data_IF_519846275566
#
_entry.id   IF_519846275566
#
_cell.length_a   1.000
_cell.length_b   1.000
_cell.length_c   1.000
_cell.angle_alpha   90.00
_cell.angle_beta   90.00
_cell.angle_gamma   90.00
#
_symmetry.space_group_name_H-M   'P 1'
#
loop_
_entity.id
_entity.type
_entity.pdbx_description
1 polymer ?
#
# COMPACT_ATOMS: atom_id res chain seq x y z
N UNK A 1 -21.47 42.35 31.25
CA UNK A 1 -21.51 40.75 30.19
C UNK A 1 -21.92 40.86 28.59
N UNK A 2 -20.71 41.70 27.70
CA UNK A 2 -20.74 41.82 26.00
C UNK A 2 -19.87 39.99 25.83
N UNK A 3 -21.12 39.80 25.01
CA UNK A 3 -21.26 39.79 23.56
C UNK A 3 -20.34 38.89 22.52
N UNK A 4 -20.14 37.99 22.12
CA UNK A 4 -20.10 37.67 20.86
C UNK A 4 -18.64 37.16 20.48
N UNK A 5 -18.79 36.31 19.35
CA UNK A 5 -17.92 35.91 18.31
C UNK A 5 -17.29 34.85 17.69
N UNK A 6 -18.64 33.48 16.97
CA UNK A 6 -17.35 33.11 16.27
C UNK A 6 -16.95 34.05 15.50
N UNK A 7 -16.07 33.47 14.47
CA UNK A 7 -15.38 33.70 12.90
C UNK A 7 -14.51 32.87 12.33
N UNK A 8 -15.27 32.32 11.64
CA UNK A 8 -14.54 31.67 10.68
C UNK A 8 -13.54 32.43 9.36
N UNK A 9 -12.49 32.62 9.28
CA UNK A 9 -12.17 33.18 8.33
C UNK A 9 -10.97 32.95 7.84
N UNK A 10 -11.24 32.02 6.99
CA UNK A 10 -9.70 31.83 6.29
C UNK A 10 -8.86 32.68 5.99
N UNK A 11 -7.50 32.70 6.32
CA UNK A 11 -6.42 33.78 6.45
C UNK A 11 -6.09 33.67 4.90
N UNK A 12 -6.66 34.30 3.87
CA UNK A 12 -6.38 34.76 2.69
C UNK A 12 -4.74 35.53 3.48
N UNK A 13 -3.50 34.81 3.29
CA UNK A 13 -2.63 35.67 3.52
C UNK A 13 -1.70 35.44 2.27
N UNK A 14 -1.85 36.08 1.75
CA UNK A 14 -0.96 36.64 0.24
C UNK A 14 0.63 37.99 1.07
N UNK A 15 0.77 37.59 2.22
CA UNK A 15 1.87 37.56 2.52
C UNK A 15 2.62 36.72 2.11
N UNK A 16 3.53 36.45 1.16
CA UNK A 16 4.38 35.80 1.31
C UNK A 16 5.79 35.78 2.13
N UNK A 17 5.36 35.22 3.49
CA UNK A 17 6.27 34.80 4.79
C UNK A 17 7.59 33.64 4.31
N UNK A 18 8.65 34.39 4.50
CA UNK A 18 9.73 33.25 4.08
C UNK A 18 9.50 32.19 4.96
N UNK A 19 9.35 30.96 4.08
CA UNK A 19 9.20 29.42 4.35
C UNK A 19 10.11 29.05 5.64
N UNK A 20 9.64 28.30 6.31
CA UNK A 20 10.84 28.52 7.54
C UNK A 20 10.50 26.78 7.66
N UNK A 21 11.76 25.79 8.62
CA UNK A 21 11.31 24.88 9.25
C UNK A 21 9.90 24.10 9.61
N UNK A 22 9.62 24.71 9.99
CA UNK A 22 8.14 24.85 10.81
C UNK A 22 7.16 24.93 10.28
N UNK A 23 7.11 25.16 8.62
CA UNK A 23 6.51 24.97 7.55
C UNK A 23 6.56 24.11 7.08
N UNK A 24 7.13 22.46 7.14
CA UNK A 24 6.94 21.39 7.41
C UNK A 24 6.33 20.61 7.88
N UNK A 25 5.33 21.08 8.86
CA UNK A 25 4.57 20.44 9.79
C UNK A 25 3.29 20.28 8.70
N UNK A 26 2.79 19.25 8.55
CA UNK A 26 1.77 18.37 7.84
C UNK A 26 1.74 17.41 7.52
N UNK A 27 0.74 17.60 6.67
CA UNK A 27 0.11 15.81 5.89
C UNK A 27 0.40 16.27 4.11
N UNK A 28 1.23 14.68 4.06
CA UNK A 28 1.49 14.77 1.98
C UNK A 28 1.09 13.40 1.76
N UNK A 29 -0.22 13.48 0.99
CA UNK A 29 -0.14 12.48 0.75
C UNK A 29 0.20 12.03 -1.07
N UNK A 30 0.13 11.19 -1.19
CA UNK A 30 0.64 10.54 -2.44
C UNK A 30 -0.62 10.01 -2.63
N UNK A 31 -0.99 8.87 -3.93
CA UNK A 31 -1.66 7.64 -4.14
C UNK A 31 -1.38 6.68 -3.47
N UNK A 32 -1.99 5.99 -2.66
CA UNK A 32 -1.79 5.05 -2.02
C UNK A 32 -1.21 4.91 -0.71
N UNK A 33 -0.82 6.06 -0.37
CA UNK A 33 0.36 6.45 0.89
C UNK A 33 0.30 7.68 1.06
N UNK A 34 0.28 8.21 2.51
CA UNK A 34 0.44 9.72 3.44
C UNK A 34 1.87 9.34 4.44
N UNK A 35 2.10 10.46 4.59
CA UNK A 35 2.91 10.70 5.49
C UNK A 35 2.52 12.40 6.38
N UNK A 36 2.77 12.01 7.44
CA UNK A 36 2.87 13.43 8.53
C UNK A 36 4.21 14.35 8.90
N UNK A 37 4.68 14.73 8.97
CA UNK A 37 5.93 15.62 9.75
C UNK A 37 5.43 16.09 10.57
N UNK A 38 5.73 16.11 11.93
CA UNK A 38 5.80 16.54 13.34
C UNK A 38 6.89 17.25 13.71
N UNK A 39 6.55 18.60 13.68
CA UNK A 39 8.21 19.72 14.17
C UNK A 39 8.25 19.60 15.30
N UNK A 40 9.06 19.82 15.62
CA UNK A 40 9.45 20.54 17.18
C UNK A 40 9.81 21.92 16.90
N UNK A 41 9.76 22.59 18.45
CA UNK A 41 10.69 24.06 18.42
C UNK A 41 11.57 24.46 17.88
N UNK A 42 12.50 23.33 18.04
CA UNK A 42 13.73 23.47 18.13
C UNK A 42 14.59 22.79 16.55
N UNK A 43 13.43 22.43 15.43
CA UNK A 43 13.77 22.42 14.45
C UNK A 43 14.15 20.77 14.54
N UNK A 44 14.05 19.92 15.29
CA UNK A 44 13.69 18.22 15.21
C UNK A 44 12.75 18.45 14.86
N UNK A 45 12.34 17.06 14.15
CA UNK A 45 11.00 16.63 13.54
C UNK A 45 11.10 14.89 13.73
N UNK A 46 9.53 14.36 14.10
CA UNK A 46 9.30 12.83 13.47
C UNK A 46 8.68 12.70 12.21
N UNK A 47 8.82 11.83 11.67
CA UNK A 47 8.06 11.82 10.55
C UNK A 47 7.21 10.19 10.50
N UNK A 48 5.63 10.46 10.07
CA UNK A 48 4.68 9.20 10.33
C UNK A 48 4.21 8.76 9.58
N UNK A 49 4.13 7.33 9.07
CA UNK A 49 2.98 6.96 8.16
C UNK A 49 1.97 7.00 7.89
N UNK A 50 1.09 7.48 7.48
CA UNK A 50 -0.30 8.06 7.44
C UNK A 50 -0.95 6.63 6.83
N UNK A 51 -1.63 5.52 7.98
CA UNK A 51 -2.62 4.54 7.44
C UNK A 51 -4.22 5.16 7.29
N UNK A 52 -4.90 4.91 6.55
CA UNK A 52 -6.24 5.83 6.45
C UNK A 52 -6.94 4.63 7.00
N UNK A 53 -8.03 4.84 7.72
CA UNK A 53 -8.94 4.37 8.96
C UNK A 53 -10.41 4.20 7.81
N UNK A 54 -11.08 5.65 7.82
CA UNK A 54 -12.47 5.46 7.54
C UNK A 54 -12.62 7.46 7.15
N UNK A 55 -13.47 7.63 5.67
CA UNK A 55 -13.85 9.11 5.73
C UNK A 55 -15.45 9.42 6.08
N UNK A 56 -15.71 10.09 6.61
CA UNK A 56 -16.71 10.66 7.07
C UNK A 56 -17.36 12.31 6.18
N UNK A 57 -18.61 12.11 6.57
CA UNK A 57 -19.47 13.14 5.19
C UNK A 57 -19.01 14.69 6.32
N UNK A 58 -18.45 14.11 7.62
CA UNK A 58 -18.30 15.69 8.79
C UNK A 58 -17.21 15.64 9.47
N UNK A 59 -16.36 16.36 9.72
CA UNK A 59 -15.22 16.26 10.89
C UNK A 59 -15.62 15.65 12.42
N UNK A 60 -17.34 16.35 12.08
CA UNK A 60 -17.67 16.04 13.84
C UNK A 60 -18.08 14.49 14.03
N UNK A 61 -18.04 13.67 12.78
CA UNK A 61 -17.86 12.03 12.87
C UNK A 61 -17.01 11.14 12.55
N UNK A 62 -16.27 11.79 11.84
CA UNK A 62 -14.56 11.97 11.92
C UNK A 62 -13.93 11.62 13.49
N UNK A 63 -14.08 12.88 14.03
CA UNK A 63 -13.75 13.01 15.40
C UNK A 63 -14.40 11.84 16.55
N UNK A 64 -16.05 11.80 16.25
CA UNK A 64 -16.34 10.84 17.25
C UNK A 64 -15.83 9.18 16.76
N UNK A 65 -15.49 9.04 15.44
CA UNK A 65 -15.22 7.34 14.93
C UNK A 65 -13.71 7.53 15.26
N UNK A 66 -12.44 8.35 15.62
CA UNK A 66 -11.09 8.42 15.91
C UNK A 66 -11.15 8.43 17.76
N UNK A 67 -12.25 8.90 18.42
CA UNK A 67 -12.74 8.77 19.47
C UNK A 67 -12.69 7.00 20.00
N UNK A 68 -13.59 6.76 19.17
CA UNK A 68 -14.28 5.59 19.41
C UNK A 68 -12.91 4.35 19.24
N UNK A 69 -12.43 4.37 18.09
CA UNK A 69 -11.12 3.74 17.75
C UNK A 69 -9.87 3.92 19.09
N UNK A 70 -9.81 5.14 19.49
CA UNK A 70 -8.50 5.45 20.61
C UNK A 70 -9.43 4.83 21.95
N UNK A 71 -10.58 4.49 21.91
CA UNK A 71 -10.97 3.83 22.99
C UNK A 71 -11.13 2.21 22.99
N UNK A 72 -10.24 1.77 22.06
CA UNK A 72 -11.09 0.26 21.74
C UNK A 72 -9.39 -0.48 22.33
N UNK A 73 -9.49 -1.64 23.24
CA UNK A 73 -8.63 -2.13 23.62
C UNK A 73 -7.67 -3.22 22.90
N UNK A 74 -8.18 -3.43 21.42
CA UNK A 74 -7.33 -3.68 20.41
C UNK A 74 -6.22 -3.07 19.48
N UNK A 75 -6.56 -1.34 19.46
CA UNK A 75 -5.76 -0.96 18.85
C UNK A 75 -4.69 -1.04 19.18
N UNK A 76 -4.01 -1.00 20.13
CA UNK A 76 -2.35 -1.54 20.58
C UNK A 76 -1.48 -2.53 19.99
N UNK A 77 -2.53 -3.27 20.19
CA UNK A 77 -2.18 -4.77 19.18
C UNK A 77 -2.02 -4.86 17.67
N UNK A 78 -3.33 -3.88 17.35
CA UNK A 78 -3.58 -4.29 15.78
C UNK A 78 -2.60 -3.34 14.95
N UNK A 79 -2.43 -2.08 15.53
CA UNK A 79 -1.20 -0.50 15.41
C UNK A 79 -0.17 -0.85 15.83
N UNK A 80 0.30 -1.67 16.92
CA UNK A 80 1.58 -1.29 18.02
C UNK A 80 1.32 -0.13 19.02
N UNK A 81 2.02 -0.45 19.84
CA UNK A 81 1.91 0.65 21.19
C UNK A 81 2.40 2.15 21.02
N UNK A 82 2.73 2.30 19.92
CA UNK A 82 3.41 3.48 19.36
C UNK A 82 2.24 4.64 18.12
N UNK A 83 1.24 3.61 18.10
CA UNK A 83 0.73 4.44 16.84
C UNK A 83 -0.01 5.99 17.97
N UNK A 84 -0.83 6.83 17.01
CA UNK A 84 -1.61 7.68 16.92
C UNK A 84 -2.44 7.96 16.48
N UNK A 85 -3.46 8.61 16.31
CA UNK A 85 -4.34 8.93 15.69
C UNK A 85 -4.74 10.23 15.32
N UNK A 86 -5.24 10.95 13.81
CA UNK A 86 -5.45 12.03 13.50
C UNK A 86 -6.86 12.58 13.12
N UNK A 87 -7.26 13.38 12.33
CA UNK A 87 -8.20 13.85 11.54
C UNK A 87 -8.04 14.91 10.79
N UNK A 88 -7.95 14.50 9.27
CA UNK A 88 -7.75 15.39 8.28
C UNK A 88 -8.82 15.86 7.18
N UNK A 89 -9.72 16.73 6.77
CA UNK A 89 -10.38 16.37 5.88
C UNK A 89 -11.83 15.27 5.77
N UNK A 90 -11.91 15.50 7.30
CA UNK A 90 -13.32 14.67 7.88
C UNK A 90 -12.49 12.83 7.71
N UNK A 91 -11.23 12.49 7.17
CA UNK A 91 -10.77 11.30 7.36
C UNK A 91 -10.40 11.00 8.41
N UNK A 92 -10.53 9.72 9.33
CA UNK A 92 -9.33 9.30 10.22
C UNK A 92 -8.26 8.83 9.82
N UNK A 93 -6.97 8.80 10.39
CA UNK A 93 -5.90 8.13 10.09
C UNK A 93 -5.18 7.35 11.35
N UNK A 94 -4.38 6.66 10.95
CA UNK A 94 -3.70 6.09 12.13
C UNK A 94 -2.36 6.47 11.86
N UNK A 95 -1.29 6.97 12.62
CA UNK A 95 -0.11 7.30 12.53
C UNK A 95 0.87 6.24 13.14
N UNK A 96 1.76 5.88 12.32
CA UNK A 96 3.05 5.10 13.09
C UNK A 96 4.24 5.66 12.69
N UNK A 97 4.92 5.93 13.63
CA UNK A 97 6.55 6.40 13.46
C UNK A 97 7.10 5.61 12.55
N UNK A 98 7.93 5.68 11.66
CA UNK A 98 8.83 5.43 10.96
C UNK A 98 10.01 5.20 11.76
N UNK A 99 10.08 4.05 11.66
CA UNK A 99 11.32 3.35 12.25
C UNK A 99 12.27 1.98 11.32
N UNK A 100 13.70 2.10 11.31
CA UNK A 100 14.44 1.18 11.15
C UNK A 100 14.07 -0.09 11.34
N UNK A 101 13.43 -0.74 10.54
CA UNK A 101 12.92 -2.24 10.57
C UNK A 101 14.19 -2.96 10.07
N UNK A 102 14.38 -4.86 9.71
CA UNK A 102 15.21 -5.68 9.41
C UNK A 102 14.68 -5.76 8.17
N UNK A 103 15.94 -5.32 7.16
CA UNK A 103 15.90 -5.14 5.50
C UNK A 103 15.87 -3.50 5.22
N UNK A 104 14.86 -2.90 5.74
CA UNK A 104 14.60 -1.29 5.62
C UNK A 104 14.60 -0.35 6.27
N UNK A 105 15.85 0.30 6.01
CA UNK A 105 16.26 1.69 7.14
C UNK A 105 15.49 3.23 6.44
N UNK A 106 15.47 4.30 7.09
CA UNK A 106 15.00 5.26 6.39
C UNK A 106 15.84 6.51 6.99
N UNK A 107 16.71 6.82 5.99
CA UNK A 107 17.28 8.14 6.49
C UNK A 107 16.82 9.40 5.96
N UNK A 108 16.64 10.14 7.31
CA UNK A 108 16.09 11.83 7.09
C UNK A 108 17.32 13.29 7.33
N UNK A 109 16.98 13.63 6.02
CA UNK A 109 17.82 14.90 5.79
C UNK A 109 17.28 16.05 5.87
N UNK A 110 17.34 17.01 6.82
CA UNK A 110 16.82 18.87 6.48
C UNK A 110 17.60 19.27 5.59
N UNK A 111 17.29 19.90 4.33
CA UNK A 111 17.97 20.43 3.55
C UNK A 111 16.50 21.58 3.08
N UNK A 112 17.40 22.76 1.79
CA UNK A 112 16.66 23.84 1.14
C UNK A 112 17.16 23.92 -0.33
N UNK A 113 15.88 24.17 -0.69
CA UNK A 113 15.97 24.55 -2.61
C UNK A 113 15.34 25.64 -2.61
N UNK A 114 16.01 26.23 -3.47
CA UNK A 114 15.40 27.83 -4.14
C UNK A 114 14.61 28.70 -2.84
N UNK A 115 14.77 28.38 -1.59
CA UNK A 115 14.33 29.11 -0.53
C UNK A 115 13.25 28.84 0.44
N UNK A 116 12.55 27.13 -0.30
CA UNK A 116 11.80 26.60 0.65
C UNK A 116 12.73 25.52 1.18
N UNK A 117 12.57 25.44 2.46
CA UNK A 117 13.26 23.85 3.46
C UNK A 117 12.49 22.96 3.02
N UNK A 118 13.35 21.80 3.07
CA UNK A 118 12.29 20.40 2.48
C UNK A 118 13.19 19.48 3.37
N UNK A 119 12.67 18.22 3.65
CA UNK A 119 12.89 16.84 4.42
C UNK A 119 13.48 16.10 3.11
N UNK A 120 14.71 15.64 2.52
CA UNK A 120 14.61 14.31 2.21
C UNK A 120 14.61 13.52 3.03
N UNK A 121 13.98 12.38 2.83
CA UNK A 121 13.97 10.79 3.61
C UNK A 121 14.48 10.07 2.14
N UNK A 122 14.99 8.71 2.15
CA UNK A 122 15.28 7.63 1.66
C UNK A 122 15.16 6.83 2.29
N UNK A 123 14.54 6.36 1.63
CA UNK A 123 14.43 4.71 1.75
C UNK A 123 15.07 3.24 1.29
N UNK A 124 15.75 3.01 1.90
CA UNK A 124 16.67 2.25 1.73
C UNK A 124 15.99 -0.08 2.05
N UNK A 125 15.99 -0.38 1.20
CA UNK A 125 15.22 -1.29 1.10
C UNK A 125 16.19 -2.18 0.65
N UNK A 126 16.74 -3.79 1.48
CA UNK A 126 17.80 -4.72 1.43
C UNK A 126 16.93 -5.70 1.12
N UNK A 127 17.14 -6.68 -0.26
CA UNK A 127 16.98 -7.76 -0.86
C UNK A 127 17.50 -8.77 -0.77
N UNK A 128 17.89 -10.13 -0.52
CA UNK A 128 18.39 -10.87 -0.82
C UNK A 128 18.44 -11.96 -1.98
N UNK A 129 19.01 -11.84 -2.70
CA UNK A 129 19.02 -13.09 -3.74
C UNK A 129 19.83 -14.18 -3.84
N UNK A 130 19.24 -15.19 -3.94
CA UNK A 130 19.42 -16.75 -4.20
C UNK A 130 19.28 -17.36 -3.06
N UNK A 131 20.00 -18.38 -2.55
CA UNK A 131 19.66 -19.52 -1.17
C UNK A 131 20.78 -19.48 -0.49
N UNK A 132 20.55 -19.64 0.46
CA UNK A 132 21.38 -19.61 1.84
C UNK A 132 21.65 -21.27 2.31
N UNK A 133 22.28 -21.11 2.70
CA UNK A 133 22.68 -22.80 2.95
C UNK A 133 22.82 -22.83 4.08
N UNK A 134 22.17 -23.56 5.36
CA UNK A 134 22.25 -24.11 6.56
C UNK A 134 23.11 -24.60 6.77
N UNK A 135 23.92 -24.77 8.22
CA UNK A 135 25.00 -26.07 8.84
C UNK A 135 25.06 -27.18 8.47
N UNK A 136 23.87 -27.40 8.61
CA UNK A 136 23.33 -28.86 8.34
C UNK A 136 23.14 -29.62 6.51
N UNK A 137 23.26 -28.55 5.98
CA UNK A 137 23.43 -28.58 3.98
C UNK A 137 21.53 -28.30 3.60
N UNK A 138 20.91 -27.87 4.50
CA UNK A 138 19.49 -27.33 4.32
C UNK A 138 19.82 -25.90 3.88
N UNK A 139 18.86 -25.87 2.08
CA UNK A 139 18.59 -24.59 1.25
C UNK A 139 17.48 -23.81 1.57
N UNK A 140 17.70 -22.30 1.97
CA UNK A 140 16.25 -21.78 2.19
C UNK A 140 16.72 -20.72 1.14
N UNK A 141 15.52 -19.81 0.67
CA UNK A 141 15.31 -18.79 0.03
C UNK A 141 16.02 -17.94 1.03
N UNK A 142 16.71 -16.88 0.03
CA UNK A 142 17.34 -15.38 0.70
C UNK A 142 16.24 -14.89 1.58
N UNK A 143 15.32 -14.56 1.02
CA UNK A 143 14.26 -13.85 1.74
C UNK A 143 14.08 -14.25 3.26
N UNK A 144 14.17 -15.43 3.44
CA UNK A 144 14.06 -16.08 4.88
C UNK A 144 15.24 -15.81 5.90
N UNK A 145 16.33 -15.38 5.33
CA UNK A 145 17.19 -14.82 5.99
C UNK A 145 17.23 -13.38 6.82
N UNK A 146 17.28 -13.25 8.44
CA UNK A 146 17.14 -12.41 8.87
C UNK A 146 15.25 -11.93 8.90
N UNK A 147 15.13 -12.82 8.64
CA UNK A 147 12.95 -12.50 8.73
C UNK A 147 12.49 -12.68 10.32
N UNK A 148 13.43 -13.03 11.28
CA UNK A 148 12.82 -12.87 12.51
C UNK A 148 12.50 -14.04 12.78
N UNK A 149 12.60 -15.20 11.77
CA UNK A 149 12.05 -16.63 11.79
C UNK A 149 13.08 -17.49 12.16
N UNK A 150 13.06 -18.93 12.23
CA UNK A 150 14.33 -19.28 12.59
C UNK A 150 13.99 -20.75 11.59
N UNK A 151 14.60 -20.73 9.90
CA UNK A 151 13.96 -21.48 9.00
C UNK A 151 15.41 -22.39 9.12
N UNK A 152 16.43 -22.08 9.46
CA UNK A 152 17.77 -23.23 9.22
C UNK A 152 17.22 -24.04 10.93
N UNK A 153 17.78 -25.25 10.89
CA UNK A 153 17.84 -25.79 12.17
C UNK A 153 18.60 -25.35 13.69
N UNK A 154 19.54 -24.95 13.46
CA UNK A 154 20.02 -24.14 14.13
C UNK A 154 20.24 -22.56 14.52
N UNK A 155 19.40 -21.82 13.50
CA UNK A 155 19.27 -20.63 13.73
C UNK A 155 20.41 -19.26 13.18
N UNK A 156 21.16 -20.56 12.37
CA UNK A 156 22.14 -19.45 11.41
C UNK A 156 22.22 -18.41 10.34
N UNK A 157 20.40 -18.94 9.74
CA UNK A 157 20.32 -17.59 9.34
C UNK A 157 19.67 -16.53 9.86
N UNK A 158 19.33 -16.65 10.98
CA UNK A 158 19.02 -15.43 12.07
C UNK A 158 20.43 -14.33 12.72
N UNK A 159 21.26 -15.03 12.28
CA UNK A 159 22.86 -14.80 12.65
C UNK A 159 23.03 -13.53 11.96
N UNK A 160 23.82 -12.44 13.03
CA UNK A 160 24.45 -11.38 12.09
C UNK A 160 25.34 -11.73 11.00
N UNK A 161 25.76 -12.69 11.04
CA UNK A 161 26.80 -12.84 9.64
C UNK A 161 25.95 -13.91 8.40
N UNK A 162 24.85 -14.02 8.95
CA UNK A 162 24.07 -15.01 7.61
C UNK A 162 23.86 -14.24 5.81
N UNK A 163 23.73 -13.15 6.00
CA UNK A 163 23.41 -12.48 5.27
C UNK A 163 24.88 -12.35 4.10
N UNK A 164 25.72 -12.36 5.01
CA UNK A 164 27.45 -11.80 4.21
C UNK A 164 27.36 -12.63 3.25
N UNK A 165 26.48 -14.24 3.38
CA UNK A 165 27.41 -15.15 2.31
C UNK A 165 26.10 -14.61 0.90
N UNK A 166 25.12 -14.33 0.86
CA UNK A 166 24.13 -13.86 -0.24
C UNK A 166 24.60 -12.79 -0.81
N UNK A 167 23.86 -12.28 -2.21
CA UNK A 167 24.13 -11.03 -2.83
C UNK A 167 23.07 -10.40 -2.61
N UNK A 168 23.00 -8.83 -1.91
CA UNK A 168 21.93 -8.06 -1.28
C UNK A 168 22.01 -7.09 -3.02
N UNK A 169 20.34 -7.16 -3.43
CA UNK A 169 20.16 -6.02 -4.09
C UNK A 169 19.38 -5.23 -3.17
N UNK A 170 19.54 -3.74 -3.20
CA UNK A 170 19.43 -2.42 -2.66
C UNK A 170 18.44 -1.45 -3.59
N UNK A 171 17.19 -1.68 -2.68
CA UNK A 171 16.25 -0.62 -3.21
C UNK A 171 16.42 0.65 -2.88
N UNK A 172 16.43 2.07 -3.28
CA UNK A 172 16.85 3.27 -3.11
C UNK A 172 15.47 4.13 -3.24
N UNK A 173 14.04 4.74 -2.41
CA UNK A 173 13.03 5.25 -2.85
C UNK A 173 13.84 6.82 -2.37
N UNK A 174 13.58 7.51 -3.12
CA UNK A 174 13.51 8.96 -2.50
C UNK A 174 12.14 9.91 -2.32
N UNK A 175 11.88 10.33 -1.35
CA UNK A 175 10.82 11.34 -1.07
C UNK A 175 11.26 12.55 -0.60
N UNK A 176 10.63 13.26 -0.95
CA UNK A 176 10.98 15.09 -0.64
C UNK A 176 10.17 15.83 0.01
N UNK A 177 9.96 16.22 1.13
CA UNK A 177 8.47 16.84 1.64
C UNK A 177 8.98 18.46 1.72
N UNK A 178 8.48 19.07 1.13
CA UNK A 178 9.09 20.57 0.89
C UNK A 178 8.13 21.37 2.06
N UNK A 179 8.18 22.27 2.31
CA UNK A 179 7.61 23.49 3.78
C UNK A 179 6.31 24.42 2.79
N UNK A 180 6.39 24.21 1.13
CA UNK A 180 5.45 24.21 0.74
C UNK A 180 4.24 23.81 0.74
N UNK A 181 4.01 22.35 1.42
CA UNK A 181 3.03 21.40 1.98
C UNK A 181 3.07 20.39 0.63
N UNK A 182 3.81 20.13 -0.19
CA UNK A 182 3.88 19.27 -1.60
C UNK A 182 5.14 18.35 -1.49
N UNK A 183 5.10 17.84 -2.04
CA UNK A 183 6.44 16.69 -2.18
C UNK A 183 6.15 15.82 -3.22
N UNK A 184 7.64 15.29 -3.46
CA UNK A 184 7.64 14.08 -4.44
C UNK A 184 8.15 12.82 -4.06
N UNK A 185 7.34 11.54 -4.69
CA UNK A 185 8.36 10.11 -4.22
C UNK A 185 8.67 10.01 -5.59
N UNK A 186 9.97 9.15 -5.54
CA UNK A 186 10.97 9.05 -6.79
C UNK A 186 11.37 7.51 -6.63
N UNK A 187 10.94 6.70 -7.65
CA UNK A 187 11.46 5.56 -7.74
C UNK A 187 12.28 5.17 -8.93
N UNK A 188 13.58 4.27 -8.49
CA UNK A 188 14.66 4.36 -9.29
C UNK A 188 13.98 3.32 -10.34
N UNK A 189 14.98 3.88 -11.34
CA UNK A 189 14.82 3.05 -13.15
C UNK A 189 14.30 1.46 -12.73
N UNK A 190 13.72 0.89 -13.24
CA UNK A 190 13.52 -0.75 -13.25
C UNK A 190 12.12 -1.56 -12.30
N UNK A 191 11.98 -0.23 -11.00
CA UNK A 191 11.00 -0.66 -10.00
C UNK A 191 9.51 -0.81 -10.56
N UNK A 192 8.79 0.13 -11.05
CA UNK A 192 7.82 0.56 -11.54
C UNK A 192 7.83 0.32 -13.35
N UNK A 193 9.11 0.95 -13.93
CA UNK A 193 8.87 0.79 -15.43
C UNK A 193 10.10 1.51 -15.45
N UNK A 194 10.45 0.90 -16.95
CA UNK A 194 11.96 1.06 -17.39
C UNK A 194 12.89 1.62 -17.30
N UNK A 195 11.75 3.20 -16.93
CA UNK A 195 12.19 4.58 -16.54
C UNK A 195 11.73 4.98 -15.52
N UNK A 196 12.44 5.98 -14.98
CA UNK A 196 12.07 6.48 -13.33
C UNK A 196 10.99 7.16 -13.65
N UNK A 197 10.43 6.35 -12.02
CA UNK A 197 9.02 6.51 -11.81
C UNK A 197 8.94 7.94 -10.68
N UNK A 198 7.94 9.09 -10.97
CA UNK A 198 7.77 9.75 -9.75
C UNK A 198 6.27 10.15 -9.24
N UNK A 199 5.87 10.20 -8.24
CA UNK A 199 4.54 10.41 -7.77
C UNK A 199 4.16 11.95 -7.43
N UNK A 200 3.67 12.43 -7.51
CA UNK A 200 3.61 14.20 -6.91
C UNK A 200 2.57 13.58 -5.58
N UNK A 201 2.97 14.46 -4.46
CA UNK A 201 2.39 14.27 -2.82
C UNK A 201 1.72 15.88 -2.90
N UNK A 202 0.85 15.75 -2.19
CA UNK A 202 -0.06 17.31 -1.98
C UNK A 202 -0.53 17.24 -0.63
N UNK A 203 -1.07 18.21 -0.10
CA UNK A 203 -1.54 17.96 1.12
C UNK A 203 -3.05 17.55 1.27
N UNK A 204 -3.41 17.15 2.51
CA UNK A 204 -4.58 16.29 2.62
C UNK A 204 -5.78 16.23 1.65
N UNK A 205 -5.85 17.41 0.75
CA UNK A 205 -7.32 17.88 0.51
C UNK A 205 -6.72 16.59 -1.43
N UNK A 206 -5.61 16.34 -1.55
CA UNK A 206 -5.39 16.03 -2.36
C UNK A 206 -6.00 14.08 -2.38
N UNK A 207 -6.06 13.71 -1.06
CA UNK A 207 -6.81 12.72 -0.72
C UNK A 207 -7.94 12.38 -0.93
N UNK A 208 -9.01 13.48 -0.39
CA UNK A 208 -10.03 14.03 0.03
C UNK A 208 -10.56 13.78 -1.95
N UNK A 209 -9.62 13.89 -2.78
CA UNK A 209 -9.80 14.51 -4.31
C UNK A 209 -9.55 13.09 -5.22
N UNK A 210 -9.11 12.48 -4.46
CA UNK A 210 -8.47 10.85 -5.07
C UNK A 210 -9.98 9.86 -4.51
N UNK A 211 -10.55 10.18 -3.23
CA UNK A 211 -11.84 9.16 -2.88
C UNK A 211 -13.01 9.71 -3.79
N UNK A 212 -13.33 10.89 -3.95
CA UNK A 212 -13.97 11.96 -4.73
C UNK A 212 -14.01 11.23 -6.49
N UNK A 213 -12.87 11.01 -7.16
CA UNK A 213 -12.57 10.81 -8.03
C UNK A 213 -12.56 9.14 -8.47
N UNK A 214 -12.83 8.13 -7.46
CA UNK A 214 -13.09 6.56 -7.71
C UNK A 214 -14.80 6.64 -7.73
N UNK A 215 -15.30 7.40 -7.03
CA UNK A 215 -16.83 7.72 -6.99
C UNK A 215 -17.49 8.15 -8.60
N UNK A 216 -16.37 9.38 -8.96
CA UNK A 216 -16.55 9.73 -10.49
C UNK A 216 -16.37 8.88 -11.48
N UNK A 217 -15.12 7.72 -10.94
CA UNK A 217 -15.06 6.86 -12.26
C UNK A 217 -16.06 5.61 -12.06
N UNK A 218 -16.74 5.57 -11.27
CA UNK A 218 -17.74 4.73 -11.21
C UNK A 218 -18.67 5.02 -11.81
N UNK A 219 -18.91 6.12 -12.05
CA UNK A 219 -20.13 6.95 -12.22
C UNK A 219 -19.98 7.38 -14.08
N UNK A 220 -18.88 6.69 -14.94
CA UNK A 220 -18.75 6.60 -16.27
C UNK A 220 -19.42 6.25 -16.86
N UNK A 221 -19.70 6.06 -18.13
CA UNK A 221 -20.95 5.94 -19.03
C UNK A 221 -19.88 4.76 -19.88
N UNK A 222 -20.32 3.32 -19.93
CA UNK A 222 -19.40 2.34 -21.51
C UNK A 222 -19.04 2.77 -21.90
N UNK A 223 -19.18 4.22 -22.86
CA UNK A 223 -18.77 4.67 -24.04
C UNK A 223 -18.03 5.58 -23.47
N UNK A 224 -18.11 6.22 -21.74
CA UNK A 224 -16.75 7.22 -21.42
C UNK A 224 -15.44 6.12 -21.00
N UNK A 225 -15.87 5.35 -20.08
CA UNK A 225 -14.80 4.17 -20.51
C UNK A 225 -14.14 3.51 -21.37
N UNK A 226 -14.45 2.91 -22.35
CA UNK A 226 -14.03 2.45 -23.62
C UNK A 226 -13.25 3.62 -24.31
N UNK A 227 -13.05 4.72 -23.98
CA UNK A 227 -12.50 5.94 -24.71
C UNK A 227 -11.41 5.98 -23.62
N UNK A 228 -11.51 5.47 -22.45
CA UNK A 228 -10.45 6.25 -21.61
C UNK A 228 -9.20 5.56 -21.64
N UNK A 229 -8.13 6.30 -21.39
CA UNK A 229 -6.54 5.73 -21.91
C UNK A 229 -5.95 6.84 -20.49
N UNK A 230 -5.42 5.76 -19.52
CA UNK A 230 -4.68 6.32 -18.41
C UNK A 230 -3.61 6.82 -18.56
N UNK A 231 -3.25 6.77 -19.83
CA UNK A 231 -1.85 7.11 -20.18
C UNK A 231 -2.24 8.88 -20.75
N UNK A 232 -2.96 8.93 -21.30
CA UNK A 232 -3.48 10.51 -22.22
C UNK A 232 -4.88 10.62 -21.40
N UNK A 233 -4.29 12.43 -20.43
CA UNK A 233 -5.12 13.11 -19.94
C UNK A 233 -5.94 13.47 -20.17
N UNK A 234 -5.95 13.52 -22.30
CA UNK A 234 -6.76 14.47 -22.95
C UNK A 234 -7.95 13.26 -23.33
N UNK A 235 -8.05 11.96 -22.47
CA UNK A 235 -9.54 11.09 -22.68
C UNK A 235 -9.93 11.34 -21.73
N UNK A 236 -9.77 11.95 -20.11
CA UNK A 236 -9.66 12.29 -19.15
C UNK A 236 -11.34 13.11 -19.15
N UNK A 237 -12.20 12.04 -18.06
CA UNK A 237 -13.69 13.08 -17.81
C UNK A 237 -12.91 14.41 -17.30
N UNK A 238 -13.47 15.81 -17.51
CA UNK A 238 -13.27 16.65 -17.35
C UNK A 238 -13.38 16.69 -16.19
N UNK A 239 -14.79 16.48 -15.33
CA UNK A 239 -15.06 16.38 -13.62
C UNK A 239 -13.51 16.32 -12.92
N UNK A 240 -12.63 14.58 -13.41
CA UNK A 240 -11.60 14.46 -12.60
C UNK A 240 -10.29 15.66 -12.92
N UNK A 241 -10.45 15.98 -14.37
CA UNK A 241 -9.51 17.16 -14.36
C UNK A 241 -9.51 18.41 -13.55
N UNK A 242 -10.78 18.94 -13.73
CA UNK A 242 -11.18 19.95 -12.71
C UNK A 242 -10.47 19.54 -11.15
N UNK A 243 -11.05 18.43 -10.43
CA UNK A 243 -10.87 18.25 -9.24
C UNK A 243 -8.90 18.38 -9.06
N UNK A 244 -8.44 17.68 -9.38
CA UNK A 244 -7.00 18.12 -9.88
C UNK A 244 -6.04 19.23 -10.09
N UNK A 245 -6.68 19.61 -10.74
CA UNK A 245 -5.98 21.09 -11.45
C UNK A 245 -5.79 22.48 -10.55
N UNK A 246 -6.03 22.60 -9.48
CA UNK A 246 -5.32 23.27 -8.45
C UNK A 246 -4.28 22.75 -7.75
N UNK A 247 -4.47 21.16 -7.31
CA UNK A 247 -3.34 20.63 -6.94
C UNK A 247 -2.06 20.64 -7.65
N UNK A 248 -2.48 20.50 -8.95
CA UNK A 248 -1.50 20.22 -9.80
C UNK A 248 -0.82 20.94 -10.11
N UNK A 249 -1.23 22.24 -10.69
CA UNK A 249 -1.05 23.89 -10.42
C UNK A 249 -0.02 24.22 -9.43
N UNK A 250 -0.42 23.95 -8.28
CA UNK A 250 0.03 24.17 -7.12
C UNK A 250 1.20 23.71 -7.09
N UNK A 251 1.42 22.20 -6.85
CA UNK A 251 2.64 21.45 -6.82
C UNK A 251 3.42 21.64 -8.51
N UNK A 252 3.05 21.91 -9.64
CA UNK A 252 4.05 22.60 -10.63
C UNK A 252 4.56 23.77 -10.46
N UNK A 253 4.49 24.76 -9.03
CA UNK A 253 4.76 25.81 -8.50
C UNK A 253 5.76 25.71 -7.47
N UNK A 254 5.48 24.43 -6.68
CA UNK A 254 6.42 23.81 -5.60
C UNK A 254 8.14 23.74 -5.72
N UNK A 255 8.61 23.85 -5.04
CA UNK A 255 10.40 23.58 -4.96
C UNK A 255 10.26 22.06 -5.14
N UNK A 256 9.44 21.33 -4.61
CA UNK A 256 9.48 19.70 -5.03
C UNK A 256 9.39 19.61 -6.16
N UNK A 257 8.77 19.66 -7.27
CA UNK A 257 8.60 19.90 -8.59
C UNK A 257 10.18 20.12 -9.27
N UNK A 258 10.99 20.68 -8.85
CA UNK A 258 11.83 21.09 -9.00
C UNK A 258 13.08 20.37 -8.95
N UNK A 259 12.66 19.86 -7.35
CA UNK A 259 14.40 18.51 -6.99
C UNK A 259 14.20 17.19 -7.87
N UNK A 260 13.38 16.95 -8.77
CA UNK A 260 12.96 15.65 -8.91
C UNK A 260 13.06 15.75 -10.81
N UNK A 261 13.04 16.91 -11.13
CA UNK A 261 12.95 17.35 -12.56
C UNK A 261 13.75 16.46 -13.86
N UNK A 262 15.25 16.58 -13.08
CA UNK A 262 16.44 15.88 -13.72
C UNK A 262 16.27 14.22 -13.64
N UNK A 263 15.57 13.61 -12.61
CA UNK A 263 15.60 12.05 -12.40
C UNK A 263 13.67 11.79 -13.14
N UNK A 264 13.10 12.56 -12.99
CA UNK A 264 11.72 12.39 -13.49
C UNK A 264 10.80 12.51 -14.58
N UNK A 265 11.97 12.79 -15.81
CA UNK A 265 10.92 13.19 -17.02
C UNK A 265 10.60 14.26 -17.26
N UNK A 266 9.43 14.15 -17.95
CA UNK A 266 8.01 14.98 -17.67
C UNK A 266 7.31 14.56 -16.59
N UNK A 267 7.18 15.29 -15.22
CA UNK A 267 6.62 15.21 -13.94
C UNK A 267 4.87 15.52 -14.21
N UNK A 268 4.62 13.65 -14.02
CA UNK A 268 2.94 13.44 -13.96
C UNK A 268 2.35 14.61 -12.89
N UNK A 269 1.14 14.46 -13.41
CA UNK A 269 -0.09 15.22 -12.72
C UNK A 269 -0.63 13.90 -11.48
N UNK A 270 -0.98 15.02 -10.35
CA UNK A 270 -1.24 13.75 -9.29
C UNK A 270 -2.46 12.96 -9.82
N UNK A 271 -3.49 13.80 -10.62
CA UNK A 271 -4.39 13.03 -11.09
C UNK A 271 -3.75 11.46 -12.16
N UNK A 272 -2.87 11.64 -12.96
CA UNK A 272 -2.24 10.62 -13.73
C UNK A 272 -1.93 9.50 -12.73
N UNK A 273 -0.96 9.88 -12.04
CA UNK A 273 0.07 9.10 -10.84
C UNK A 273 -0.78 7.76 -9.90
N UNK A 274 -2.37 8.77 -9.73
CA UNK A 274 -3.38 7.93 -8.96
C UNK A 274 -3.58 7.03 -10.39
N UNK A 275 -4.24 7.61 -11.63
CA UNK A 275 -4.80 6.67 -12.13
C UNK A 275 -3.67 5.74 -12.79
N UNK A 276 -2.54 6.05 -12.87
CA UNK A 276 -1.28 5.34 -13.24
C UNK A 276 -1.51 3.86 -12.20
N UNK A 277 -1.87 4.11 -10.83
CA UNK A 277 -1.90 2.96 -9.83
C UNK A 277 -3.04 2.29 -9.80
N UNK A 278 -4.47 2.77 -10.35
CA UNK A 278 -5.43 2.43 -9.97
C UNK A 278 -5.61 1.53 -11.56
N UNK A 279 -5.02 2.29 -12.80
CA UNK A 279 -5.06 1.62 -13.93
C UNK A 279 -4.43 0.54 -14.22
N UNK A 280 -3.01 0.56 -13.89
CA UNK A 280 -2.55 -0.65 -13.06
C UNK A 280 -2.82 -1.90 -12.47
N UNK A 281 -3.92 -1.20 -11.33
CA UNK A 281 -4.54 -2.52 -10.81
C UNK A 281 -5.96 -2.88 -11.85
N UNK A 282 -6.37 -2.07 -12.59
CA UNK A 282 -7.35 -2.51 -13.57
C UNK A 282 -6.90 -2.79 -14.43
N UNK A 283 -5.96 -2.98 -15.29
CA UNK A 283 -4.91 -4.29 -16.34
C UNK A 283 -4.80 -5.29 -15.69
N UNK A 284 -4.90 -5.26 -13.91
CA UNK A 284 -4.42 -6.72 -13.44
C UNK A 284 -5.79 -7.36 -12.46
N UNK A 285 -6.86 -6.44 -12.39
CA UNK A 285 -8.01 -6.62 -11.44
C UNK A 285 -9.43 -5.60 -11.89
N UNK A 286 -10.15 -6.40 -12.29
CA UNK A 286 -11.58 -5.66 -12.02
C UNK A 286 -12.19 -4.77 -12.27
N UNK A 287 -12.99 -4.56 -13.50
CA UNK A 287 -13.70 -3.30 -14.00
C UNK A 287 -15.38 -3.16 -13.29
N UNK A 288 -15.24 -2.86 -11.96
CA UNK A 288 -16.51 -2.72 -11.45
C UNK A 288 -16.52 -1.75 -9.78
N UNK A 289 -15.27 -1.18 -9.64
CA UNK A 289 -15.32 0.10 -8.53
C UNK A 289 -15.09 -0.39 -7.71
N UNK A 290 -15.35 -1.82 -6.94
CA UNK A 290 -14.56 -2.29 -5.84
C UNK A 290 -13.07 -2.52 -5.83
N UNK A 291 -12.19 -2.36 -5.27
CA UNK A 291 -10.40 -2.47 -5.34
C UNK A 291 -10.49 -3.22 -4.32
N UNK A 292 -9.53 -4.29 -4.32
CA UNK A 292 -8.81 -5.27 -3.40
C UNK A 292 -7.81 -5.92 -3.95
N UNK A 293 -6.63 -5.44 -3.31
CA UNK A 293 -4.85 -6.15 -3.50
C UNK A 293 -5.17 -6.99 -2.33
N UNK A 294 -4.39 -7.98 -2.72
CA UNK A 294 -3.79 -9.43 -1.94
C UNK A 294 -2.20 -9.59 -2.18
N UNK A 295 -2.09 -9.58 -1.22
CA UNK A 295 -0.59 -10.43 -1.47
C UNK A 295 -1.00 -11.57 -1.07
N UNK A 296 0.32 -12.61 -1.89
CA UNK A 296 0.53 -14.53 -1.86
C UNK A 296 1.89 -14.86 -1.17
N UNK A 297 1.55 -15.03 -0.33
CA UNK A 297 3.05 -16.01 0.30
C UNK A 297 3.03 -17.22 0.49
N UNK A 298 3.74 -17.98 0.42
CA UNK A 298 3.99 -19.70 0.63
C UNK A 298 3.87 -19.86 2.20
N UNK A 299 2.89 -20.99 2.56
CA UNK A 299 2.59 -21.16 3.77
C UNK A 299 3.31 -22.36 4.29
N UNK A 300 3.51 -23.26 3.42
CA UNK A 300 4.54 -24.38 3.56
C UNK A 300 5.37 -24.42 4.54
N UNK A 301 5.80 -24.98 6.12
CA UNK A 301 6.82 -24.81 6.51
C UNK A 301 7.38 -26.16 6.46
N UNK A 302 6.87 -27.09 5.69
CA UNK A 302 8.17 -27.99 5.20
C UNK A 302 7.78 -28.17 3.34
N UNK A 303 8.93 -28.78 2.56
CA UNK A 303 8.26 -29.21 1.03
C UNK A 303 6.74 -29.89 1.05
N UNK A 304 5.94 -29.60 0.21
CA UNK A 304 4.99 -30.47 -0.16
C UNK A 304 4.85 -31.90 -0.34
N UNK A 305 4.42 -32.81 0.49
CA UNK A 305 4.49 -34.25 0.33
C UNK A 305 3.41 -34.50 -0.69
N UNK A 306 3.72 -36.00 -1.22
CA UNK A 306 2.79 -36.58 -1.96
C UNK A 306 1.58 -37.11 -0.93
N UNK A 307 0.81 -36.10 0.24
CA UNK A 307 -0.10 -36.09 0.83
C UNK A 307 -1.18 -35.41 0.67
N UNK A 308 -1.99 -35.26 0.41
CA UNK A 308 -3.37 -34.33 0.65
C UNK A 308 -3.57 -33.64 2.20
N UNK A 309 -3.85 -32.35 2.06
CA UNK A 309 -3.83 -31.65 3.16
C UNK A 309 -2.57 -30.52 4.30
N UNK A 310 -1.83 -30.41 3.27
CA UNK A 310 -0.84 -29.44 3.49
C UNK A 310 -1.40 -27.88 2.98
N UNK A 311 -0.70 -27.20 4.02
CA UNK A 311 -1.14 -25.49 3.49
C UNK A 311 0.04 -25.28 2.39
N UNK A 312 -0.69 -24.35 1.77
CA UNK A 312 0.12 -24.09 0.21
C UNK A 312 0.44 -22.69 0.53
N UNK A 313 -0.81 -21.91 0.47
CA UNK A 313 -0.30 -20.11 0.32
C UNK A 313 -0.71 -19.20 1.83
N UNK A 314 -0.65 -18.59 2.23
CA UNK A 314 -0.97 -17.65 3.10
C UNK A 314 -1.46 -16.52 2.05
N UNK A 315 -2.97 -15.75 1.70
CA UNK A 315 -3.31 -15.27 1.17
C UNK A 315 -3.67 -13.71 1.81
N UNK A 316 -3.39 -12.53 2.10
CA UNK A 316 -3.83 -11.41 2.63
C UNK A 316 -4.24 -10.33 2.00
N UNK A 317 -5.39 -9.96 2.24
CA UNK A 317 -5.80 -8.76 1.90
C UNK A 317 -5.30 -7.24 2.30
N UNK A 318 -4.35 -6.67 1.47
CA UNK A 318 -3.10 -5.75 1.76
C UNK A 318 -3.88 -4.10 1.54
N UNK A 319 -4.43 -4.02 0.31
CA UNK A 319 -5.37 -3.30 0.45
C UNK A 319 -7.02 -3.95 -0.16
N UNK A 320 -8.46 -2.31 0.64
CA UNK A 320 -9.30 -2.34 0.34
C UNK A 320 -9.95 -1.60 0.13
N UNK A 321 -10.94 -1.26 -0.99
CA UNK A 321 -11.56 -0.15 -1.48
C UNK A 321 -13.10 -0.50 -1.71
N UNK A 322 -14.29 -0.55 -0.87
CA UNK A 322 -15.54 -1.49 -0.68
C UNK A 322 -15.23 -2.28 0.59
N UNK A 323 -16.55 -2.89 0.43
CA UNK A 323 -16.64 -3.65 1.49
C UNK A 323 -16.10 -4.96 1.80
N UNK A 324 -16.02 -5.50 3.19
CA UNK A 324 -15.66 -6.88 3.02
C UNK A 324 -16.21 -8.11 2.18
N UNK A 325 -15.25 -8.79 1.28
CA UNK A 325 -15.42 -9.84 1.07
C UNK A 325 -16.39 -11.01 1.12
N UNK A 326 -17.70 -11.26 1.10
CA UNK A 326 -18.48 -12.47 1.15
C UNK A 326 -17.85 -13.74 0.95
N UNK A 327 -17.49 -14.14 1.89
CA UNK A 327 -17.04 -16.15 1.22
C UNK A 327 -18.07 -16.30 0.26
N UNK A 328 -19.55 -15.93 0.54
CA UNK A 328 -20.74 -16.36 -0.59
C UNK A 328 -20.63 -15.80 -1.67
N UNK A 329 -19.84 -14.79 -1.95
CA UNK A 329 -19.70 -13.78 -3.42
C UNK A 329 -18.62 -14.03 -3.92
N UNK A 330 -18.03 -14.48 -3.46
CA UNK A 330 -16.19 -14.28 -4.20
C UNK A 330 -15.86 -16.39 -3.99
N UNK A 331 -15.51 -16.62 -5.25
CA UNK A 331 -14.73 -17.80 -5.22
C UNK A 331 -13.04 -17.68 -5.45
N UNK A 332 -12.61 -18.45 -4.93
CA UNK A 332 -11.05 -18.51 -5.11
C UNK A 332 -10.46 -19.37 -5.90
N UNK A 333 -9.48 -19.59 -6.95
CA UNK A 333 -9.09 -20.95 -7.86
C UNK A 333 -7.86 -20.63 -7.89
N UNK A 334 -7.39 -22.12 -7.87
CA UNK A 334 -5.87 -21.96 -7.57
C UNK A 334 -5.65 -23.26 -8.91
N UNK A 335 -4.17 -22.71 -9.56
CA UNK A 335 -3.58 -23.15 -10.56
C UNK A 335 -2.09 -23.85 -9.93
N UNK A 336 -1.93 -25.06 -10.35
CA UNK A 336 -0.20 -25.77 -9.88
C UNK A 336 0.40 -26.12 -11.13
N UNK A 337 1.61 -25.54 -11.11
CA UNK A 337 2.84 -26.46 -12.44
C UNK A 337 2.16 -25.65 -13.63
N UNK A 338 1.38 -24.49 -13.98
CA UNK A 338 0.86 -24.00 -14.77
C UNK A 338 -0.13 -24.98 -15.30
N UNK A 339 -1.11 -25.37 -14.77
CA UNK A 339 -2.47 -26.04 -14.88
C UNK A 339 -3.32 -25.52 -14.72
N UNK A 340 -4.67 -26.48 -14.84
CA UNK A 340 -5.93 -25.58 -14.99
C UNK A 340 -6.20 -24.92 -13.40
N UNK A 341 -7.14 -24.08 -13.70
CA UNK A 341 -7.36 -23.42 -12.27
C UNK A 341 -8.48 -24.21 -11.62
N UNK A 342 -8.30 -25.07 -10.65
CA UNK A 342 -9.24 -25.14 -9.71
C UNK A 342 -10.02 -24.52 -8.58
N UNK A 343 -11.06 -24.31 -8.54
CA UNK A 343 -11.89 -23.77 -7.30
C UNK A 343 -11.68 -24.33 -6.10
N UNK A 344 -11.04 -23.37 -5.19
CA UNK A 344 -10.62 -24.05 -3.82
C UNK A 344 -12.32 -23.88 -3.07
N UNK A 345 -12.26 -24.74 -1.89
CA UNK A 345 -13.12 -24.99 -0.73
C UNK A 345 -13.25 -23.72 0.11
N UNK A 346 -14.56 -22.90 0.01
CA UNK A 346 -14.67 -21.69 0.67
C UNK A 346 -14.67 -21.97 1.97
N UNK A 347 -14.79 -21.47 3.53
CA UNK A 347 -14.16 -21.68 4.49
C UNK A 347 -15.70 -22.67 5.56
N UNK A 348 -16.98 -21.70 4.98
CA UNK A 348 -18.16 -22.33 5.03
C UNK A 348 -18.23 -23.56 4.66
N UNK A 349 -17.68 -24.30 3.71
CA UNK A 349 -17.97 -25.78 3.08
C UNK A 349 -17.21 -26.37 3.59
N UNK A 350 -17.71 -27.98 3.59
CA UNK A 350 -17.17 -29.27 3.82
C UNK A 350 -16.03 -29.54 2.25
N UNK A 351 -14.41 -28.89 3.18
CA UNK A 351 -13.72 -30.30 2.19
C UNK A 351 -13.64 -30.67 1.32
N UNK A 352 -13.67 -30.37 0.14
CA UNK A 352 -13.84 -31.27 -1.18
C UNK A 352 -12.68 -31.77 -2.16
N UNK A 353 -12.79 -32.23 -3.42
CA UNK A 353 -11.34 -32.55 -4.23
C UNK A 353 -10.89 -31.43 -4.72
N UNK A 354 -9.92 -30.56 -4.85
CA UNK A 354 -8.71 -29.98 -4.89
C UNK A 354 -8.41 -28.81 -4.12
N UNK A 355 -8.21 -28.07 -3.65
CA UNK A 355 -7.69 -27.25 -2.63
C UNK A 355 -9.15 -26.40 -1.53
N UNK A 356 -8.52 -26.24 -0.16
CA UNK A 356 -9.60 -25.66 0.66
C UNK A 356 -8.79 -24.63 1.00
N UNK A 357 -9.95 -23.49 1.57
CA UNK A 357 -9.54 -22.06 2.48
C UNK A 357 -9.76 -22.55 3.51
N UNK A 358 -9.19 -21.92 4.82
CA UNK A 358 -9.51 -21.78 6.09
C UNK A 358 -9.03 -19.93 6.45
N UNK A 359 -9.92 -19.89 7.77
CA UNK A 359 -10.50 -18.59 7.99
C UNK A 359 -10.29 -18.57 9.44
N UNK A 360 -11.20 -17.20 9.94
CA UNK A 360 -11.69 -16.73 11.28
C UNK A 360 -12.86 -17.48 11.41
N UNK A 361 -13.55 -18.07 10.56
CA UNK A 361 -15.03 -18.33 10.38
C UNK A 361 -15.72 -17.38 11.14
N UNK A 362 -15.70 -15.81 10.18
CA UNK A 362 -16.93 -14.74 10.14
C UNK A 362 -18.14 -14.71 9.11
N UNK A 363 -17.41 -15.10 8.03
CA UNK A 363 -18.33 -15.34 6.92
C UNK A 363 -17.56 -14.36 5.77
N UNK A 364 -16.87 -13.69 6.22
CA UNK A 364 -16.41 -12.43 5.38
C UNK A 364 -14.72 -13.03 5.42
N UNK A 365 -14.00 -11.65 4.78
CA UNK A 365 -12.55 -11.35 4.15
C UNK A 365 -11.88 -9.82 4.20
N UNK A 366 -11.81 -9.64 5.28
CA UNK A 366 -11.44 -8.10 5.44
C UNK A 366 -9.79 -7.00 5.42
N UNK A 367 -9.92 -6.52 5.21
CA UNK A 367 -8.53 -5.44 5.01
C UNK A 367 -7.97 -6.54 6.36
N UNK A 368 -6.16 -6.77 5.91
CA UNK A 368 -5.29 -6.88 6.82
C UNK A 368 -5.51 -8.53 7.43
N UNK A 369 -6.54 -9.43 6.93
CA UNK A 369 -6.91 -10.61 7.32
C UNK A 369 -6.00 -11.71 6.08
N UNK A 370 -5.40 -12.56 6.77
CA UNK A 370 -4.36 -13.20 6.16
C UNK A 370 -5.78 -14.76 6.20
N UNK A 371 -5.64 -15.55 5.23
CA UNK A 371 -6.73 -16.72 5.27
C UNK A 371 -5.30 -17.42 4.45
N UNK A 372 -5.59 -18.90 4.76
CA UNK A 372 -5.05 -20.10 4.61
C UNK A 372 -5.77 -20.96 3.61
N UNK A 373 -4.49 -21.23 2.11
CA UNK A 373 -5.00 -21.72 1.18
C UNK A 373 -4.19 -22.99 1.14
N UNK A 374 -4.80 -24.28 1.68
CA UNK A 374 -4.51 -25.51 1.78
C UNK A 374 -4.70 -26.65 0.43
N UNK A 375 -4.09 -27.72 0.72
CA UNK A 375 -4.87 -28.75 0.01
C UNK A 375 -6.22 -29.55 0.15
N UNK A 376 -7.20 -30.06 -0.24
CA UNK A 376 -8.39 -30.40 0.18
C UNK A 376 -8.42 -31.83 0.21
N UNK A 377 -9.10 -32.87 -0.35
CA UNK A 377 -8.49 -34.30 -0.12
C UNK A 377 -7.85 -35.11 -1.33
N UNK A 378 -7.64 -34.14 -2.29
CA UNK A 378 -6.31 -34.46 -3.61
C UNK A 378 -5.03 -33.54 -3.09
N UNK A 379 -3.81 -34.79 -3.46
CA UNK A 379 -2.23 -34.32 -3.03
C UNK A 379 -2.51 -33.35 -4.69
N UNK A 380 -2.08 -32.31 -4.59
CA UNK A 380 -1.81 -31.21 -5.77
C UNK A 380 -0.57 -30.84 -5.75
N UNK A 381 0.59 -30.81 -5.12
CA UNK A 381 1.47 -30.56 -4.74
C UNK A 381 2.78 -31.94 -3.84
N UNK A 382 2.76 -32.80 -4.76
CA UNK A 382 3.39 -33.84 -4.04
C UNK A 382 5.09 -33.46 -3.86
N UNK A 383 5.90 -32.16 -3.91
CA UNK A 383 7.13 -31.74 -3.62
C UNK A 383 7.22 -30.18 -4.25
N UNK A 384 8.14 -29.30 -3.98
CA UNK A 384 7.87 -28.02 -4.65
C UNK A 384 6.96 -27.75 -5.94
N UNK A 385 6.37 -26.86 -5.85
CA UNK A 385 5.39 -26.85 -7.04
C UNK A 385 5.16 -25.09 -6.86
N UNK A 386 4.74 -24.73 -8.11
CA UNK A 386 4.60 -23.45 -8.42
C UNK A 386 2.75 -23.41 -8.62
N UNK A 387 2.76 -21.89 -7.69
CA UNK A 387 1.14 -21.65 -7.09
C UNK A 387 0.64 -20.70 -7.65
N UNK A 388 0.00 -20.62 -8.31
CA UNK A 388 -0.89 -19.38 -8.71
C UNK A 388 -2.82 -19.25 -8.52
N UNK A 389 -2.63 -18.07 -7.42
CA UNK A 389 -4.06 -17.68 -7.13
C UNK A 389 -5.17 -16.62 -8.18
N UNK A 390 -6.31 -16.87 -8.28
CA UNK A 390 -7.32 -16.32 -8.64
C UNK A 390 -8.43 -15.89 -7.82
N UNK A 391 -8.84 -15.04 -8.11
CA UNK A 391 -10.08 -14.41 -7.01
C UNK A 391 -11.16 -14.22 -7.73
N UNK A 392 -12.38 -14.36 -7.58
CA UNK A 392 -13.89 -14.41 -9.32
C UNK A 392 -14.48 -13.72 -8.10
N UNK A 393 -15.53 -12.96 -8.55
CA UNK A 393 -16.55 -12.80 -7.97
C UNK A 393 -17.73 -13.91 -8.49
N UNK A 394 -18.59 -14.52 -8.16
CA UNK A 394 -19.48 -15.39 -8.64
C UNK A 394 -20.95 -15.12 -8.94
N UNK A 395 -21.23 -13.63 -8.72
CA UNK A 395 -22.38 -13.58 -9.13
C UNK A 395 -22.20 -12.86 -10.82
N UNK A 396 -20.68 -12.26 -11.02
CA UNK A 396 -20.22 -11.30 -12.58
C UNK A 396 -19.89 -12.76 -12.94
N UNK A 397 -18.59 -13.55 -13.00
CA UNK A 397 -17.39 -13.98 -12.88
C UNK A 397 -16.32 -13.15 -13.67
N UNK A 398 -16.35 -12.53 -12.63
CA UNK A 398 -15.55 -11.50 -13.04
C UNK A 398 -14.01 -11.18 -11.98
N UNK A 399 -12.99 -11.02 -12.81
CA UNK A 399 -11.47 -11.28 -12.10
C UNK A 399 -11.54 -10.38 -10.73
N UNK A 400 -11.34 -10.61 -9.75
CA UNK A 400 -10.92 -9.71 -8.32
C UNK A 400 -9.60 -9.92 -8.89
N UNK A 401 -8.53 -10.65 -8.25
CA UNK A 401 -7.34 -10.53 -8.63
C UNK A 401 -6.51 -12.10 -9.16
N UNK A 402 -6.04 -11.74 -9.92
CA UNK A 402 -4.81 -12.87 -10.09
C UNK A 402 -2.94 -12.64 -10.23
N UNK A 403 -2.88 -13.60 -8.95
CA UNK A 403 -1.38 -13.39 -8.68
C UNK A 403 -0.87 -13.59 -9.33
N UNK A 404 1.12 -13.13 -8.96
CA UNK A 404 2.24 -14.04 -9.76
C UNK A 404 1.98 -15.31 -9.61
N UNK A 405 3.39 -15.78 -10.06
CA UNK A 405 3.80 -17.12 -9.58
C UNK A 405 4.23 -17.18 -7.92
N UNK A 406 3.54 -18.01 -7.20
CA UNK A 406 4.40 -18.17 -6.16
C UNK A 406 5.17 -19.89 -5.82
N UNK A 407 5.94 -19.58 -5.50
CA UNK A 407 7.14 -21.17 -5.44
C UNK A 407 6.51 -21.69 -3.98
N UNK A 408 5.92 -22.85 -3.76
CA UNK A 408 5.62 -23.59 -2.57
C UNK A 408 6.57 -24.59 -2.45
N UNK A 409 7.63 -24.80 -1.54
CA UNK A 409 8.95 -25.48 -1.90
C UNK A 409 9.06 -26.18 -0.12
#
# INVERSE_FOLDING_TARGET
MMLAGCTELASDSTESGELTNQDLEGIYMAAGFGLYVDMNADDTYVVYLLEIEDCYDTEGEANSAMAELNDDEYFEDDYGSGATTIVANNCVYVQQSVEDEEGTSFNFSLSSHAGTPYIEMIVTEESYEGYFVCDDGEEIPADWVKDGENDCSGGEDEAEDAADSLESETMEVRVYLGADGYGTLVYPEGVIDDDTYCMSMGPSEGMFAFYQAVNAMENLSDEELENFDAEDLSTYPTILTDMFTVSDQNYAASAAASLTSADCGELESMLMSWLYLWAGSLAETNTDGDFYDFDVIDASSETPTPTSGEDLVYVSMITQYGDDLSWSSIAVQMSVDGGSYNTCTNPDQASDTGCAISDNDDGMWGLGEEVTIREGSDDLCGSSCEVQIKILDMASNKLIYESSIVYVE
#
